data_IF_898662933082
#
_entry.id   IF_898662933082
#
_cell.length_a   1.000
_cell.length_b   1.000
_cell.length_c   1.000
_cell.angle_alpha   90.00
_cell.angle_beta   90.00
_cell.angle_gamma   90.00
#
_symmetry.space_group_name_H-M   'P 1'
#
loop_
_entity.id
_entity.type
_entity.pdbx_description
1 polymer ?
#
# COMPACT_ATOMS: atom_id res chain seq x y z
N UNK A 1 17.90 7.91 23.94
CA UNK A 1 16.46 7.82 22.78
C UNK A 1 16.84 9.31 22.72
N UNK A 2 16.96 9.70 21.24
CA UNK A 2 16.65 10.67 20.55
C UNK A 2 15.60 11.22 19.56
N UNK A 3 14.94 12.07 20.19
CA UNK A 3 14.31 12.44 18.60
C UNK A 3 14.55 13.02 17.89
N UNK A 4 14.43 12.94 16.23
CA UNK A 4 14.49 13.55 15.67
C UNK A 4 13.51 14.29 14.38
N UNK A 5 13.62 15.80 14.41
CA UNK A 5 12.82 16.80 13.94
C UNK A 5 13.74 17.14 12.72
N UNK A 6 13.10 17.50 11.64
CA UNK A 6 12.78 17.74 10.31
C UNK A 6 13.04 19.30 10.47
N UNK A 7 14.08 20.38 10.06
CA UNK A 7 13.46 21.71 9.70
C UNK A 7 12.75 22.18 11.22
N UNK A 8 11.52 23.41 10.85
CA UNK A 8 11.15 23.93 11.74
C UNK A 8 9.79 22.93 12.37
N UNK A 9 9.60 21.61 11.96
CA UNK A 9 8.58 20.96 12.61
C UNK A 9 8.25 20.46 13.98
N UNK A 10 7.25 20.64 14.91
CA UNK A 10 6.96 20.78 16.13
C UNK A 10 6.65 19.19 16.42
N UNK A 11 6.52 18.17 15.06
CA UNK A 11 6.59 16.99 15.54
C UNK A 11 7.51 16.24 15.11
N UNK A 12 8.47 15.42 15.70
CA UNK A 12 9.79 14.52 15.80
C UNK A 12 8.68 13.33 14.36
N UNK A 13 10.08 13.62 13.31
CA UNK A 13 9.79 12.71 12.21
C UNK A 13 9.49 11.01 12.90
N UNK A 14 10.48 11.34 14.08
CA UNK A 14 11.48 9.49 14.64
C UNK A 14 12.04 9.95 15.54
N UNK A 15 12.50 8.43 16.27
CA UNK A 15 13.51 8.74 17.32
C UNK A 15 14.41 7.85 17.38
N UNK A 16 15.77 8.13 17.57
CA UNK A 16 16.89 6.86 17.36
C UNK A 16 16.87 6.63 18.68
N UNK A 17 16.83 5.21 18.92
CA UNK A 17 17.05 4.33 19.82
C UNK A 17 18.16 3.34 19.92
N UNK A 18 18.93 4.00 20.94
CA UNK A 18 20.49 2.89 21.47
C UNK A 18 20.35 2.17 22.21
N UNK A 19 20.54 1.07 22.52
CA UNK A 19 20.94 0.35 23.62
C UNK A 19 21.94 -0.92 23.38
N UNK A 20 23.19 -0.91 24.68
CA UNK A 20 24.32 -1.60 24.27
C UNK A 20 24.30 -1.93 25.76
N UNK A 21 23.77 -3.45 26.00
CA UNK A 21 24.69 -3.92 27.65
C UNK A 21 26.05 -4.10 27.71
N UNK A 22 26.13 -3.80 29.07
CA UNK A 22 27.67 -3.32 29.32
C UNK A 22 28.30 -4.52 29.94
N UNK A 23 27.40 -4.89 30.68
CA UNK A 23 27.65 -6.22 31.51
C UNK A 23 28.91 -7.47 30.81
N UNK A 24 27.77 -7.55 29.65
CA UNK A 24 28.34 -8.50 28.51
C UNK A 24 28.18 -8.58 27.28
N UNK A 25 29.38 -7.06 27.19
CA UNK A 25 29.75 -6.74 25.84
C UNK A 25 28.99 -6.29 24.80
N UNK A 26 27.52 -6.61 25.40
CA UNK A 26 26.26 -6.26 24.03
C UNK A 26 26.10 -7.41 23.60
N UNK A 27 26.28 -8.39 24.16
CA UNK A 27 25.74 -9.89 24.03
C UNK A 27 23.62 -10.02 24.22
N UNK A 28 23.72 -9.59 25.13
CA UNK A 28 22.60 -9.25 25.37
C UNK A 28 21.61 -8.28 25.05
N UNK A 29 21.74 -7.11 25.03
CA UNK A 29 21.15 -6.07 24.20
C UNK A 29 22.41 -5.17 23.20
N UNK A 30 21.86 -5.34 21.93
CA UNK A 30 22.82 -4.22 21.09
C UNK A 30 21.89 -4.09 20.21
N UNK A 31 21.32 -2.55 19.80
CA UNK A 31 20.52 -2.11 18.88
C UNK A 31 20.86 -0.51 18.86
N UNK A 32 20.78 0.00 17.72
CA UNK A 32 21.15 1.31 17.13
C UNK A 32 19.74 1.34 16.03
N UNK A 33 18.87 1.64 16.56
CA UNK A 33 17.14 1.48 15.30
C UNK A 33 16.67 3.04 15.18
N UNK A 34 16.15 3.36 14.22
CA UNK A 34 15.46 4.62 14.05
C UNK A 34 13.30 4.35 13.75
N UNK A 35 12.94 4.66 15.22
CA UNK A 35 11.29 4.42 15.14
C UNK A 35 10.83 5.70 14.84
N UNK A 36 10.02 5.43 13.62
CA UNK A 36 9.26 5.99 12.52
C UNK A 36 7.95 6.82 13.61
N UNK A 37 7.99 8.06 13.57
CA UNK A 37 6.47 8.55 14.25
C UNK A 37 5.28 8.34 13.24
N UNK A 38 5.04 6.78 12.49
CA UNK A 38 4.02 6.68 11.14
C UNK A 38 2.74 6.42 12.49
N UNK A 39 1.84 6.23 11.76
CA UNK A 39 0.57 5.43 12.40
C UNK A 39 -0.32 4.69 10.78
N UNK A 40 -0.46 3.45 10.50
CA UNK A 40 -1.07 3.19 9.31
C UNK A 40 -1.91 3.91 9.36
N UNK A 41 -2.89 4.63 8.79
CA UNK A 41 -4.10 5.22 8.12
C UNK A 41 -4.33 6.36 9.07
N UNK A 42 -3.61 6.84 9.59
CA UNK A 42 -3.52 8.23 10.20
C UNK A 42 -2.66 9.18 8.80
N UNK A 43 -2.97 10.52 8.59
CA UNK A 43 -2.06 11.96 8.48
C UNK A 43 -1.87 12.28 9.47
N UNK A 44 -0.30 12.83 9.42
CA UNK A 44 0.17 13.77 10.72
C UNK A 44 0.49 14.68 10.14
N UNK A 45 0.23 15.71 10.16
CA UNK A 45 0.96 17.22 10.02
C UNK A 45 2.45 18.06 11.17
N UNK A 46 3.26 17.40 10.85
CA UNK A 46 4.31 17.30 11.56
C UNK A 46 4.99 18.70 11.62
N UNK A 47 4.09 19.59 11.31
CA UNK A 47 5.03 21.15 11.19
C UNK A 47 3.97 21.37 12.71
N UNK A 48 2.33 21.08 12.63
CA UNK A 48 1.47 21.64 13.77
C UNK A 48 1.64 20.60 14.46
N UNK A 49 1.64 19.39 14.44
CA UNK A 49 1.27 18.47 15.30
C UNK A 49 -0.10 18.01 15.38
N UNK A 50 -1.11 17.95 14.20
CA UNK A 50 -2.44 17.64 13.68
C UNK A 50 -2.29 15.93 13.31
N UNK A 51 -3.72 15.52 13.55
CA UNK A 51 -3.71 14.56 13.12
C UNK A 51 -4.94 13.91 12.80
N UNK A 52 -5.43 13.18 11.79
CA UNK A 52 -6.79 12.48 10.96
C UNK A 52 -6.39 11.45 10.62
N UNK A 53 -7.68 11.06 10.18
CA UNK A 53 -7.83 9.35 9.59
C UNK A 53 -7.14 9.89 8.23
N UNK A 54 -6.72 9.14 7.52
CA UNK A 54 -6.22 9.78 6.25
C UNK A 54 -7.04 8.90 5.17
N UNK A 55 -7.84 9.76 4.39
CA UNK A 55 -8.77 9.73 3.42
C UNK A 55 -8.32 8.48 2.37
N UNK A 56 -9.18 7.10 2.19
CA UNK A 56 -8.52 6.07 1.40
C UNK A 56 -7.52 6.30 0.43
N UNK A 57 -5.80 6.62 0.26
CA UNK A 57 -5.38 6.96 -0.42
C UNK A 57 -3.82 7.38 -0.65
N UNK A 58 -3.29 7.54 0.34
CA UNK A 58 -1.97 7.39 0.53
C UNK A 58 -1.38 7.25 2.11
N UNK A 59 -1.10 5.87 2.75
CA UNK A 59 -0.73 5.48 4.26
C UNK A 59 0.92 5.79 3.68
N UNK A 60 1.62 6.51 4.34
CA UNK A 60 3.02 6.09 4.38
C UNK A 60 3.31 5.67 5.15
N UNK A 61 3.49 4.38 5.11
CA UNK A 61 3.73 3.04 5.75
C UNK A 61 3.29 2.22 5.49
N UNK A 62 3.46 1.64 3.71
CA UNK A 62 2.90 -0.08 3.59
C UNK A 62 4.39 -0.20 3.08
N UNK A 63 4.74 -1.76 3.81
CA UNK A 63 5.44 -2.67 2.93
C UNK A 63 4.42 -2.50 1.65
N UNK A 64 5.51 -2.46 0.28
CA UNK A 64 5.22 -2.34 -1.06
C UNK A 64 4.69 -3.63 -1.03
N UNK A 65 3.54 -4.24 -1.13
CA UNK A 65 3.08 -4.76 -2.27
C UNK A 65 2.84 -3.47 -3.19
N UNK A 66 3.57 -3.38 -4.21
CA UNK A 66 2.88 -2.25 -5.24
C UNK A 66 1.51 -2.72 -5.59
N UNK A 67 0.65 -1.99 -5.21
CA UNK A 67 -0.53 -1.83 -6.40
C UNK A 67 -0.01 -0.72 -6.72
N UNK A 68 0.70 -1.18 -7.62
CA UNK A 68 0.68 -0.56 -9.29
C UNK A 68 -0.79 -0.68 -9.46
N UNK A 69 -1.23 0.23 -9.72
CA UNK A 69 -2.47 0.44 -10.67
C UNK A 69 -2.04 -0.42 -12.04
N UNK A 70 -1.95 -1.52 -12.24
CA UNK A 70 -1.36 -2.25 -13.05
C UNK A 70 -2.32 -2.44 -14.07
N UNK A 71 -2.48 -1.89 -15.10
CA UNK A 71 -3.52 -1.72 -16.10
C UNK A 71 -3.45 -3.43 -16.63
N UNK A 72 -4.38 -4.01 -16.47
CA UNK A 72 -4.58 -5.52 -16.64
C UNK A 72 -4.98 -5.89 -18.04
N UNK A 73 -4.93 -6.32 -18.86
CA UNK A 73 -5.70 -6.82 -20.13
C UNK A 73 -6.41 -7.99 -19.22
N UNK A 74 -8.14 -7.50 -20.00
CA UNK A 74 -9.04 -8.64 -19.38
C UNK A 74 -10.11 -9.21 -20.38
N UNK A 75 -10.61 -9.79 -20.44
CA UNK A 75 -11.69 -10.62 -21.45
C UNK A 75 -13.15 -10.40 -20.53
N UNK A 76 -13.76 -9.43 -21.16
CA UNK A 76 -15.43 -8.98 -20.63
C UNK A 76 -16.16 -10.41 -21.58
N UNK A 77 -16.88 -10.67 -21.03
CA UNK A 77 -18.10 -11.60 -21.00
C UNK A 77 -19.50 -10.35 -21.17
N UNK A 78 -19.75 -9.54 -22.57
CA UNK A 78 -21.06 -9.16 -22.61
C UNK A 78 -22.74 -9.38 -22.21
N UNK A 79 -22.90 -11.07 -22.46
CA UNK A 79 -23.69 -11.87 -22.23
C UNK A 79 -23.96 -12.26 -20.58
N UNK A 80 -22.71 -12.54 -19.81
CA UNK A 80 -23.17 -12.91 -18.40
C UNK A 80 -22.43 -11.59 -17.22
N UNK A 81 -21.89 -10.62 -17.63
CA UNK A 81 -21.12 -9.63 -17.23
C UNK A 81 -19.88 -10.09 -16.44
N UNK A 82 -19.62 -10.90 -16.72
CA UNK A 82 -18.19 -11.53 -16.03
C UNK A 82 -17.15 -10.97 -16.48
N UNK A 83 -15.92 -10.73 -16.16
CA UNK A 83 -14.77 -10.97 -16.30
C UNK A 83 -13.54 -11.96 -16.21
N UNK A 84 -12.88 -11.90 -17.19
CA UNK A 84 -11.57 -13.38 -16.78
C UNK A 84 -10.32 -12.66 -17.19
N UNK A 85 -9.23 -13.47 -16.70
CA UNK A 85 -7.85 -13.17 -17.04
C UNK A 85 -8.04 -13.67 -18.45
N UNK A 86 -6.51 -13.26 -19.13
CA UNK A 86 -6.54 -13.70 -20.71
C UNK A 86 -5.73 -15.17 -20.55
N UNK A 87 -5.13 -15.64 -19.86
CA UNK A 87 -4.96 -16.58 -19.36
C UNK A 87 -6.19 -17.74 -18.67
N UNK A 88 -7.52 -17.37 -18.56
CA UNK A 88 -8.48 -18.64 -17.89
C UNK A 88 -8.63 -19.21 -18.82
N UNK A 89 -8.59 -20.55 -18.67
CA UNK A 89 -9.13 -21.80 -19.43
C UNK A 89 -10.95 -21.74 -19.65
N UNK A 90 -11.44 -20.86 -19.05
CA UNK A 90 -12.95 -20.38 -19.29
C UNK A 90 -12.88 -19.47 -20.55
N UNK A 91 -11.89 -18.72 -20.81
CA UNK A 91 -12.17 -17.87 -22.19
C UNK A 91 -12.25 -18.82 -23.37
N UNK A 92 -11.37 -19.78 -23.36
CA UNK A 92 -11.14 -20.86 -24.30
C UNK A 92 -12.74 -21.43 -24.89
N UNK A 93 -13.61 -21.96 -24.05
CA UNK A 93 -15.32 -22.03 -23.77
C UNK A 93 -16.16 -20.84 -23.76
N UNK A 94 -15.77 -19.81 -24.12
CA UNK A 94 -16.65 -18.94 -24.43
C UNK A 94 -16.74 -18.35 -26.00
N UNK A 95 -18.19 -18.63 -26.25
CA UNK A 95 -18.26 -17.75 -27.46
C UNK A 95 -17.32 -16.21 -28.37
N UNK A 96 -16.93 -16.48 -29.09
CA UNK A 96 -16.10 -15.13 -29.78
C UNK A 96 -17.09 -14.01 -30.14
N UNK A 97 -18.41 -14.10 -30.31
CA UNK A 97 -19.41 -13.25 -30.38
C UNK A 97 -19.53 -12.20 -29.16
N UNK A 98 -19.28 -13.16 -27.77
CA UNK A 98 -19.41 -12.52 -26.70
C UNK A 98 -18.28 -11.82 -25.50
N UNK A 99 -16.63 -11.95 -26.41
CA UNK A 99 -15.96 -11.70 -26.25
C UNK A 99 -15.69 -10.25 -26.19
N UNK A 100 -15.01 -9.27 -25.28
CA UNK A 100 -14.68 -8.08 -25.59
C UNK A 100 -13.33 -8.28 -24.85
N UNK A 101 -12.25 -7.50 -25.34
CA UNK A 101 -10.76 -7.27 -24.92
C UNK A 101 -10.99 -5.88 -24.14
N UNK A 102 -10.35 -5.66 -22.85
CA UNK A 102 -10.25 -4.33 -22.22
C UNK A 102 -8.84 -4.38 -21.28
N UNK A 103 -8.54 -2.68 -21.71
CA UNK A 103 -6.66 -3.08 -20.76
C UNK A 103 -7.35 -1.64 -19.90
N UNK A 104 -6.97 -2.07 -18.56
CA UNK A 104 -7.33 -1.23 -17.41
C UNK A 104 -7.26 -1.85 -15.92
N UNK A 105 -7.53 -0.52 -15.06
CA UNK A 105 -8.06 -1.49 -13.69
C UNK A 105 -8.52 -2.21 -13.43
N UNK A 106 -8.83 -3.39 -12.53
CA UNK A 106 -9.51 -4.06 -12.22
C UNK A 106 -10.73 -3.17 -11.52
N UNK A 107 -10.82 -1.96 -10.60
CA UNK A 107 -11.93 -1.29 -10.48
C UNK A 107 -12.61 -0.96 -11.86
N UNK A 108 -11.91 -0.12 -12.75
CA UNK A 108 -13.00 0.08 -14.05
C UNK A 108 -13.75 -0.47 -14.32
N UNK A 109 -13.40 -2.01 -14.57
CA UNK A 109 -13.73 -3.55 -14.84
C UNK A 109 -15.34 -3.48 -14.19
N UNK A 110 -14.99 -3.59 -12.52
CA UNK A 110 -16.26 -3.57 -11.72
C UNK A 110 -17.17 -2.27 -12.02
N UNK A 111 -16.61 -1.06 -12.57
CA UNK A 111 -17.14 -0.01 -12.76
C UNK A 111 -18.38 -0.11 -13.72
N UNK A 112 -17.81 -0.81 -15.03
CA UNK A 112 -18.39 -1.17 -15.98
C UNK A 112 -19.32 -2.60 -15.60
N UNK A 113 -19.45 -2.87 -14.04
CA UNK A 113 -20.53 -3.53 -14.26
C UNK A 113 -20.67 -5.13 -14.21
N UNK A 114 -19.06 -5.80 -14.60
CA UNK A 114 -18.97 -6.78 -14.73
C UNK A 114 -18.03 -7.30 -13.51
N UNK A 115 -18.48 -8.79 -13.16
CA UNK A 115 -17.86 -9.72 -11.92
C UNK A 115 -16.62 -10.58 -12.16
#
# INVERSE_FOLDING_TARGET
MTPVFYGSNLVASGVQMEAWSVEDNGQGICFNIYAYSVQPGIYIDYATGDSHVADNGQAAGTHTKAANKEQHEYILNTKNMKFHSPDCSSVSKMSDKNKQTFTGTREQVIEMGYE
#
